data_IF_237247160029
#
_entry.id   IF_237247160029
#
_cell.length_a   1.000
_cell.length_b   1.000
_cell.length_c   1.000
_cell.angle_alpha   90.00
_cell.angle_beta   90.00
_cell.angle_gamma   90.00
#
_symmetry.space_group_name_H-M   'P 1'
#
loop_
_entity.id
_entity.type
_entity.pdbx_description
1 polymer ?
#
# COMPACT_ATOMS: atom_id res chain seq x y z
N UNK A 1 -11.34 8.95 10.29
CA UNK A 1 -11.43 8.92 9.08
C UNK A 1 -11.57 8.07 7.84
N UNK A 2 -11.68 8.94 6.60
CA UNK A 2 -12.17 8.17 5.47
C UNK A 2 -10.90 8.24 4.39
N UNK A 3 -10.17 6.67 4.48
CA UNK A 3 -9.02 6.61 3.65
C UNK A 3 -9.36 5.68 2.54
N UNK A 4 -8.93 6.11 1.41
CA UNK A 4 -8.34 5.12 -0.11
C UNK A 4 -7.38 4.60 -0.10
N UNK A 5 -7.35 2.92 0.28
CA UNK A 5 -6.03 2.07 -0.63
C UNK A 5 -6.23 2.04 -1.68
N UNK A 6 -5.19 2.13 -2.90
CA UNK A 6 -5.71 1.66 -4.31
C UNK A 6 -4.47 0.30 -4.01
N UNK A 7 -5.34 -0.83 -4.60
CA UNK A 7 -4.40 -2.78 -4.36
C UNK A 7 -5.79 -2.93 -3.65
N UNK A 8 -5.81 -4.26 -4.02
CA UNK A 8 -6.16 -5.41 -3.35
C UNK A 8 -4.81 -6.72 -2.91
N UNK A 9 -3.73 -6.37 -2.84
CA UNK A 9 -2.85 -7.15 -2.67
C UNK A 9 -2.57 -7.15 -0.96
N UNK A 10 -1.30 -8.40 -0.73
CA UNK A 10 -1.18 -8.38 0.49
C UNK A 10 -0.99 -7.19 1.72
N UNK A 11 -0.08 -6.38 1.30
CA UNK A 11 -0.11 -5.00 1.73
C UNK A 11 -1.03 -4.22 1.72
N UNK A 12 -1.89 -4.35 0.93
CA UNK A 12 -3.47 -3.11 1.26
C UNK A 12 -4.24 -4.14 2.01
N UNK A 13 -4.42 -5.56 2.04
CA UNK A 13 -5.34 -6.06 3.30
C UNK A 13 -4.61 -5.91 4.41
N UNK A 14 -3.40 -6.14 4.81
CA UNK A 14 -2.84 -5.44 6.09
C UNK A 14 -3.00 -3.91 6.33
N UNK A 15 -2.82 -3.23 5.89
CA UNK A 15 -3.01 -1.70 5.91
C UNK A 15 -4.49 -1.42 5.98
N UNK A 16 -5.54 -2.01 5.03
CA UNK A 16 -6.82 -1.81 5.20
C UNK A 16 -7.68 -2.50 6.56
N UNK A 17 -7.28 -3.77 7.10
CA UNK A 17 -7.28 -4.30 8.31
C UNK A 17 -6.81 -3.78 9.59
N UNK A 18 -5.64 -3.04 9.50
CA UNK A 18 -4.98 -2.38 10.90
C UNK A 18 -5.72 -1.02 10.82
N UNK A 19 -5.94 -0.37 9.98
CA UNK A 19 -6.75 1.02 9.83
C UNK A 19 -7.79 0.84 10.14
N UNK A 20 -8.85 0.22 9.88
CA UNK A 20 -10.16 -0.07 10.08
C UNK A 20 -10.12 -0.83 11.50
N UNK A 21 -9.05 -1.69 12.02
CA UNK A 21 -9.01 -1.56 13.22
C UNK A 21 -8.64 -0.52 14.65
N UNK A 22 -8.33 0.22 13.71
CA UNK A 22 -8.50 1.49 14.45
C UNK A 22 -9.46 2.53 14.63
N UNK A 23 -10.77 2.35 13.85
CA UNK A 23 -11.73 2.74 13.74
C UNK A 23 -11.77 3.99 12.51
N UNK A 24 -10.91 3.42 11.33
CA UNK A 24 -10.76 4.33 10.23
C UNK A 24 -11.73 3.57 9.16
N UNK A 25 -12.10 4.34 8.26
CA UNK A 25 -13.63 3.94 7.39
C UNK A 25 -12.37 3.58 5.78
N UNK A 26 -12.59 2.28 5.76
CA UNK A 26 -11.77 2.12 4.49
C UNK A 26 -12.45 2.14 3.19
N UNK A 27 -12.07 2.73 2.46
CA UNK A 27 -12.21 2.16 1.16
C UNK A 27 -11.15 1.32 0.26
N UNK A 28 -11.15 0.44 -0.86
CA UNK A 28 -10.17 -0.40 -1.42
C UNK A 28 -10.28 -0.43 -3.14
N UNK A 29 -9.85 0.59 -4.05
CA UNK A 29 -10.02 0.18 -5.08
C UNK A 29 -9.38 -0.60 -5.65
N UNK A 30 -9.59 -1.86 -6.75
CA UNK A 30 -8.76 -2.57 -7.48
C UNK A 30 -9.17 -3.20 -8.29
N UNK A 31 -8.35 -4.08 -9.01
CA UNK A 31 -8.94 -4.24 -10.60
C UNK A 31 -9.39 -6.22 -10.55
N UNK A 32 -8.76 -6.54 -9.62
CA UNK A 32 -8.76 -7.92 -9.13
C UNK A 32 -9.83 -8.44 -8.72
N UNK A 33 -10.90 -9.19 -9.67
CA UNK A 33 -12.32 -9.53 -9.17
C UNK A 33 -12.66 -10.52 -7.57
N UNK A 34 -11.99 -11.49 -8.44
CA UNK A 34 -11.99 -12.25 -6.94
C UNK A 34 -11.75 -11.39 -5.17
N UNK A 35 -10.75 -10.80 -5.58
CA UNK A 35 -10.15 -10.21 -4.58
C UNK A 35 -11.05 -9.20 -4.00
N UNK A 36 -11.67 -8.19 -4.99
CA UNK A 36 -12.55 -7.47 -4.68
C UNK A 36 -13.99 -7.51 -4.25
N UNK A 37 -14.61 -9.13 -4.64
CA UNK A 37 -15.72 -10.03 -4.00
C UNK A 37 -15.53 -10.01 -2.96
N UNK A 38 -14.58 -10.93 -2.60
CA UNK A 38 -13.94 -11.51 -1.03
C UNK A 38 -14.44 -10.39 -0.38
N UNK A 39 -13.77 -8.81 -0.96
CA UNK A 39 -13.63 -8.13 0.51
C UNK A 39 -15.09 -7.52 0.81
N UNK A 40 -16.01 -7.09 -0.64
CA UNK A 40 -17.51 -7.03 -0.56
C UNK A 40 -18.07 -8.07 0.43
N UNK A 41 -17.92 -9.46 0.62
CA UNK A 41 -18.54 -10.60 0.94
C UNK A 41 -18.12 -10.47 2.56
N UNK A 42 -16.54 -10.65 2.69
CA UNK A 42 -16.38 -11.26 3.94
C UNK A 42 -15.83 -9.96 4.72
N UNK A 43 -15.30 -8.66 3.82
CA UNK A 43 -14.28 -7.54 4.81
C UNK A 43 -12.74 -8.24 4.40
N UNK A 44 -12.08 -7.30 4.59
CA UNK A 44 -10.31 -7.87 4.97
C UNK A 44 -10.59 -9.17 6.62
N UNK A 45 -9.94 -10.01 5.83
CA UNK A 45 -9.85 -11.13 7.07
C UNK A 45 -8.05 -11.24 7.17
N UNK A 46 -7.88 -11.02 8.72
CA UNK A 46 -6.24 -10.59 8.87
C UNK A 46 -6.74 -12.04 9.81
N UNK A 47 -5.17 -12.41 9.33
CA UNK A 47 -4.50 -13.69 10.34
C UNK A 47 -3.13 -13.18 11.01
N UNK A 48 -3.55 -13.35 12.42
CA UNK A 48 -2.23 -12.63 13.26
C UNK A 48 -0.99 -13.40 13.20
N UNK A 49 -0.11 -13.25 14.57
CA UNK A 49 1.21 -14.36 14.82
C UNK A 49 0.59 -15.76 15.00
N UNK A 50 -0.56 -15.64 16.12
CA UNK A 50 -0.83 -17.16 17.13
C UNK A 50 -2.04 -18.21 16.16
N UNK A 51 -2.28 -17.09 15.06
CA UNK A 51 -3.07 -17.73 14.02
C UNK A 51 -4.72 -17.18 13.87
N UNK A 52 -5.27 -16.83 14.89
CA UNK A 52 -6.25 -16.08 15.11
C UNK A 52 -6.87 -14.95 13.71
N UNK A 53 -7.94 -15.46 13.33
CA UNK A 53 -8.69 -14.82 12.39
C UNK A 53 -9.62 -13.70 12.90
N UNK A 54 -9.42 -12.72 12.09
CA UNK A 54 -10.14 -11.33 12.67
C UNK A 54 -10.86 -10.57 10.99
N UNK A 55 -12.42 -10.60 10.68
CA UNK A 55 -12.55 -9.78 9.73
C UNK A 55 -13.00 -8.30 10.44
N UNK A 56 -12.57 -7.25 8.95
CA UNK A 56 -12.68 -5.83 8.99
C UNK A 56 -13.73 -5.35 8.05
N UNK A 57 -14.69 -4.93 8.15
CA UNK A 57 -15.44 -4.34 7.02
C UNK A 57 -14.87 -3.47 6.48
N UNK A 58 -14.64 -3.10 4.69
CA UNK A 58 -14.38 -2.14 3.95
C UNK A 58 -15.18 -2.15 3.04
N UNK A 59 -15.21 -0.58 2.44
CA UNK A 59 -15.93 -0.51 0.98
C UNK A 59 -14.64 -1.46 -0.10
N UNK A 60 -15.58 -1.74 -1.38
CA UNK A 60 -14.11 -2.55 -1.95
C UNK A 60 -14.93 -2.43 -3.52
N UNK A 61 -14.56 -1.76 -4.56
CA UNK A 61 -14.89 -1.39 -5.45
C UNK A 61 -13.71 -1.28 -6.37
N UNK A 62 -14.40 -1.44 -7.95
CA UNK A 62 -13.21 -1.52 -9.45
C UNK A 62 -13.84 0.29 -9.90
N UNK A 63 -14.85 0.72 -9.97
CA UNK A 63 -15.30 1.98 -10.03
C UNK A 63 -14.33 3.26 -9.08
N UNK A 64 -13.44 4.24 -9.89
CA UNK A 64 -13.04 5.52 -9.13
C UNK A 64 -14.38 6.23 -8.32
N UNK A 65 -15.36 6.29 -9.64
CA UNK A 65 -16.65 7.22 -8.92
C UNK A 65 -17.36 6.51 -8.04
N UNK A 66 -17.11 5.15 -7.55
CA UNK A 66 -17.64 5.51 -6.01
C UNK A 66 -16.18 5.43 -4.39
N UNK A 67 -15.52 6.25 -5.14
CA UNK A 67 -14.58 6.69 -3.82
C UNK A 67 -14.03 8.39 -4.26
N UNK A 68 -15.06 8.89 -4.33
CA UNK A 68 -14.93 10.53 -5.14
C UNK A 68 -14.41 11.12 -3.84
N UNK A 69 -13.94 12.22 -3.84
CA UNK A 69 -12.92 13.12 -3.20
C UNK A 69 -12.05 12.55 -1.85
N UNK A 70 -11.45 11.50 -2.05
CA UNK A 70 -10.93 10.97 -1.33
C UNK A 70 -9.31 12.06 -0.86
N UNK A 71 -9.45 12.32 0.51
CA UNK A 71 -8.42 13.16 0.59
C UNK A 71 -6.79 12.70 0.65
N UNK A 72 -7.06 11.09 1.38
CA UNK A 72 -5.75 10.45 1.35
C UNK A 72 -5.56 9.41 0.82
N UNK A 73 -4.68 8.95 -0.12
CA UNK A 73 -5.16 7.49 -0.70
C UNK A 73 -3.26 6.84 -0.74
N UNK A 74 -3.17 5.68 -0.31
CA UNK A 74 -2.28 4.80 -0.38
C UNK A 74 -2.04 3.91 -1.20
N UNK A 75 -1.42 3.87 -2.12
CA UNK A 75 -0.97 3.25 -3.50
C UNK A 75 -0.26 2.05 -2.90
N UNK A 76 -0.87 0.52 -3.11
CA UNK A 76 -0.05 -0.33 -2.64
C UNK A 76 -0.40 -1.17 -4.20
N UNK A 77 -0.21 -0.50 -5.33
CA UNK A 77 0.13 -1.85 -5.88
C UNK A 77 1.06 -2.33 -6.77
N UNK A 78 1.35 -3.09 -8.07
CA UNK A 78 2.35 -3.52 -8.51
C UNK A 78 3.08 -2.64 -9.63
N UNK A 79 4.40 -2.00 -9.72
CA UNK A 79 4.40 -0.81 -10.72
C UNK A 79 4.47 -1.16 -11.66
N UNK A 80 3.44 -2.23 -12.68
CA UNK A 80 2.93 -2.52 -13.79
C UNK A 80 1.96 -1.29 -14.08
N UNK A 81 1.09 -1.70 -12.84
CA UNK A 81 0.15 -0.87 -12.60
C UNK A 81 -0.52 0.52 -12.54
N UNK A 82 0.98 1.33 -12.03
CA UNK A 82 0.97 2.52 -11.80
C UNK A 82 0.48 3.64 -12.59
N UNK A 83 0.54 3.18 -13.74
CA UNK A 83 -0.21 3.77 -14.91
C UNK A 83 -1.42 4.00 -15.08
N UNK A 84 -2.40 3.15 -14.91
CA UNK A 84 -3.82 3.07 -14.79
C UNK A 84 -3.87 3.26 -13.29
N UNK A 85 -3.65 2.90 -12.42
CA UNK A 85 -3.64 3.69 -10.73
C UNK A 85 -3.57 5.57 -11.14
N UNK A 86 -3.09 5.68 -11.60
CA UNK A 86 -2.74 7.20 -12.26
C UNK A 86 -4.07 8.36 -12.69
N UNK A 87 -4.68 7.38 -13.52
CA UNK A 87 -5.82 8.10 -14.23
C UNK A 87 -6.86 7.68 -13.38
N UNK A 88 -6.97 6.35 -12.73
CA UNK A 88 -7.70 5.81 -11.62
C UNK A 88 -8.04 7.22 -10.47
N UNK A 89 -6.90 7.53 -9.99
CA UNK A 89 -6.64 8.39 -8.83
C UNK A 89 -7.20 10.09 -9.67
N UNK A 90 -6.94 10.13 -10.71
CA UNK A 90 -7.58 11.60 -11.45
C UNK A 90 -9.11 11.85 -11.27
N UNK A 91 -9.69 11.08 -11.08
CA UNK A 91 -11.11 10.43 -11.00
C UNK A 91 -11.87 11.08 -9.81
N UNK A 92 -10.93 10.60 -8.62
CA UNK A 92 -11.45 10.39 -7.18
C UNK A 92 -10.51 11.25 -6.09
N UNK A 93 -9.42 11.38 -6.59
CA UNK A 93 -8.85 11.86 -5.38
C UNK A 93 -9.51 13.27 -5.54
N UNK A 94 -10.05 14.09 -4.40
CA UNK A 94 -10.26 15.18 -4.08
C UNK A 94 -9.06 16.56 -4.50
N UNK A 95 -9.49 17.44 -4.93
CA UNK A 95 -8.55 18.84 -5.76
C UNK A 95 -7.32 19.23 -4.40
N UNK A 96 -7.70 18.73 -3.51
CA UNK A 96 -6.46 19.06 -2.11
C UNK A 96 -5.57 17.86 -1.72
N UNK A 97 -6.59 16.88 -1.75
CA UNK A 97 -6.41 15.40 -1.59
C UNK A 97 -4.87 15.14 -2.47
N UNK A 98 -4.08 14.37 -1.52
CA UNK A 98 -2.95 13.65 -1.51
C UNK A 98 -2.53 11.82 -1.98
N UNK A 99 -1.92 11.40 -3.00
CA UNK A 99 -1.28 9.75 -2.77
C UNK A 99 0.45 9.82 -2.69
N UNK A 100 -0.08 8.91 -1.49
CA UNK A 100 1.29 8.28 -1.00
C UNK A 100 1.48 6.98 -1.43
N UNK A 101 2.83 6.97 -2.01
CA UNK A 101 3.00 5.53 -2.52
C UNK A 101 4.21 4.62 -1.64
N UNK A 102 4.12 3.29 -1.64
CA UNK A 102 4.64 2.96 -0.61
C UNK A 102 5.19 1.54 -2.03
N UNK A 103 4.86 1.88 -2.50
CA UNK A 103 5.63 0.64 -3.86
C UNK A 103 6.84 0.64 -3.98
N UNK A 104 7.63 -0.59 -4.07
CA UNK A 104 8.62 -0.91 -4.71
C UNK A 104 8.99 -0.80 -5.97
N UNK A 105 10.83 0.21 -6.27
CA UNK A 105 11.03 0.49 -7.69
C UNK A 105 10.85 1.66 -8.20
N UNK A 106 11.62 2.02 -9.00
CA UNK A 106 11.68 3.97 -9.28
C UNK A 106 10.46 3.78 -10.30
N UNK A 107 9.90 5.66 -10.67
CA UNK A 107 9.59 5.64 -11.34
C UNK A 107 8.01 5.64 -11.11
N UNK A 108 7.33 4.78 -9.89
CA UNK A 108 6.35 5.37 -9.53
C UNK A 108 5.64 6.32 -9.38
N UNK A 109 6.43 7.16 -8.53
CA UNK A 109 6.18 8.54 -8.08
C UNK A 109 5.93 9.78 -9.16
N UNK A 110 6.68 9.98 -10.33
CA UNK A 110 6.91 10.15 -11.73
C UNK A 110 5.48 9.82 -12.28
N UNK A 111 5.25 8.53 -12.23
CA UNK A 111 4.23 8.01 -13.05
C UNK A 111 2.98 8.56 -12.43
N UNK A 112 2.63 8.48 -11.42
CA UNK A 112 1.55 9.43 -10.77
C UNK A 112 1.52 10.75 -10.67
N UNK A 113 2.82 11.32 -10.49
CA UNK A 113 2.93 13.02 -10.60
C UNK A 113 2.27 13.75 -12.19
N UNK A 114 2.44 12.85 -13.22
CA UNK A 114 2.44 13.37 -14.85
C UNK A 114 0.71 13.51 -15.12
N UNK A 115 -0.06 12.76 -13.83
CA UNK A 115 -1.49 12.83 -13.84
C UNK A 115 -2.12 13.81 -12.93
N UNK A 116 -1.35 13.49 -11.39
CA UNK A 116 -2.30 14.11 -10.78
C UNK A 116 -1.38 15.22 -10.33
N UNK A 117 -0.19 16.06 -10.58
CA UNK A 117 0.56 16.74 -10.40
C UNK A 117 1.80 16.46 -8.84
N UNK A 118 2.79 17.07 -9.46
CA UNK A 118 4.16 16.91 -8.22
C UNK A 118 3.52 16.93 -6.98
N UNK A 119 3.25 18.01 -6.77
CA UNK A 119 2.19 18.61 -5.19
C UNK A 119 1.46 17.29 -4.23
N UNK A 120 1.14 16.13 -5.32
CA UNK A 120 -0.23 15.83 -4.91
C UNK A 120 -0.10 14.28 -5.01
N UNK A 121 1.59 13.92 -4.68
CA UNK A 121 2.08 13.01 -4.98
C UNK A 121 3.29 12.79 -3.93
N UNK A 122 3.12 12.06 -3.06
CA UNK A 122 4.02 12.04 -1.93
C UNK A 122 5.09 10.39 -2.12
N UNK A 123 6.22 10.58 -1.82
CA UNK A 123 6.92 9.45 -1.62
C UNK A 123 7.13 8.65 -0.25
N UNK A 124 6.83 7.33 0.13
CA UNK A 124 7.11 6.53 1.00
C UNK A 124 7.60 5.26 0.49
N UNK A 125 8.26 4.31 1.46
CA UNK A 125 9.22 3.00 1.61
C UNK A 125 8.16 2.27 2.46
N UNK A 126 8.46 1.00 2.42
CA UNK A 126 7.77 0.56 3.54
C UNK A 126 8.71 -1.29 3.89
N UNK A 127 8.97 -1.33 5.06
CA UNK A 127 9.57 -2.92 5.64
C UNK A 127 8.34 -3.88 5.91
N UNK A 128 7.64 -3.38 6.17
CA UNK A 128 6.30 -4.31 6.39
C UNK A 128 6.20 -5.37 5.52
N UNK A 129 5.85 -6.97 6.27
CA UNK A 129 5.75 -8.02 5.59
C UNK A 129 3.94 -8.06 5.45
N UNK A 130 3.82 -9.01 4.50
CA UNK A 130 2.33 -9.65 4.97
C UNK A 130 2.16 -10.45 3.83
N UNK A 131 1.44 -11.46 3.64
CA UNK A 131 1.13 -12.62 3.06
C UNK A 131 0.36 -12.51 2.81
N UNK A 132 -0.57 -12.44 1.59
CA UNK A 132 -1.50 -12.90 1.01
C UNK A 132 -1.63 -14.60 0.71
N UNK A 133 -2.71 -14.75 1.85
CA UNK A 133 -3.43 -16.18 1.70
C UNK A 133 -4.36 -16.86 1.28
N UNK A 134 -5.33 -15.83 0.34
CA UNK A 134 -6.16 -16.22 -0.92
C UNK A 134 -7.26 -14.81 -0.43
N UNK A 135 -7.75 -14.77 -1.34
CA UNK A 135 -8.68 -13.31 -2.05
C UNK A 135 -9.48 -12.95 -0.56
N UNK A 136 -8.95 -11.36 -0.58
CA UNK A 136 -9.55 -10.84 1.31
C UNK A 136 -8.76 -11.42 1.96
N UNK A 137 -7.59 -12.24 2.08
CA UNK A 137 -7.42 -13.18 3.53
C UNK A 137 -5.34 -13.12 3.46
N UNK A 138 -5.04 -12.16 4.74
CA UNK A 138 -3.85 -11.73 4.61
C UNK A 138 -3.60 -12.56 5.93
N UNK A 139 -1.95 -13.07 5.98
CA UNK A 139 -1.45 -12.87 7.68
C UNK A 139 -0.45 -11.42 7.57
N UNK A 140 -0.19 -11.06 8.53
CA UNK A 140 0.88 -10.61 8.99
C UNK A 140 2.15 -11.21 9.59
N UNK A 141 3.05 -10.23 8.46
CA UNK A 141 4.33 -11.00 8.10
C UNK A 141 5.22 -10.61 8.78
N UNK A 142 6.30 -9.82 9.04
CA UNK A 142 7.83 -8.60 10.00
C UNK A 142 7.31 -7.45 9.44
N UNK A 143 6.93 -6.82 11.07
CA UNK A 143 6.46 -5.76 11.35
C UNK A 143 8.13 -4.89 10.91
N UNK A 144 7.78 -3.81 10.46
CA UNK A 144 8.67 -2.68 9.36
C UNK A 144 8.70 -1.24 9.92
N UNK A 145 9.31 -0.58 9.13
CA UNK A 145 9.15 1.07 9.50
C UNK A 145 8.28 1.16 7.97
N UNK A 146 7.46 2.44 8.46
CA UNK A 146 7.15 3.41 6.84
C UNK A 146 7.76 4.35 7.26
N UNK A 147 8.87 4.35 5.80
CA UNK A 147 9.36 5.97 5.83
C UNK A 147 8.82 6.67 4.93
N UNK A 148 8.45 8.22 5.51
CA UNK A 148 7.25 8.52 4.11
C UNK A 148 8.08 10.08 3.90
N UNK A 149 7.86 10.70 2.56
CA UNK A 149 8.64 12.31 2.99
C UNK A 149 8.16 13.26 3.59
N UNK A 150 9.08 14.17 4.18
CA UNK A 150 8.59 15.31 5.20
C UNK A 150 7.47 16.36 4.05
N UNK A 151 5.86 15.83 4.27
CA UNK A 151 5.11 16.36 3.37
C UNK A 151 4.05 17.05 4.52
N UNK A 152 4.02 17.62 4.61
CA UNK A 152 2.39 18.68 5.63
C UNK A 152 1.18 18.12 5.14
N UNK A 153 0.63 17.43 3.58
CA UNK A 153 -0.76 17.27 3.90
C UNK A 153 -0.45 15.53 4.15
N UNK A 154 0.62 15.02 4.52
CA UNK A 154 0.16 13.58 4.83
C UNK A 154 0.70 13.94 6.65
N UNK A 155 -0.17 14.88 7.22
CA UNK A 155 -0.42 15.10 8.87
C UNK A 155 -1.14 14.18 9.50
N UNK A 156 -2.42 13.96 8.79
CA UNK A 156 -3.32 13.55 8.82
C UNK A 156 -3.16 11.69 8.56
N UNK A 157 -2.37 10.95 7.61
CA UNK A 157 -2.14 10.12 7.28
C UNK A 157 -0.83 9.58 8.13
N UNK A 158 -0.58 9.93 8.39
CA UNK A 158 0.80 9.59 9.65
C UNK A 158 0.14 9.11 11.19
N UNK A 159 -0.95 10.05 11.33
CA UNK A 159 -1.61 9.61 12.53
C UNK A 159 -2.58 8.47 12.42
N UNK A 160 -3.17 8.30 11.14
CA UNK A 160 -3.86 7.46 11.04
C UNK A 160 -3.18 5.76 11.03
N UNK A 161 -2.33 6.10 10.40
CA UNK A 161 -0.97 5.11 10.27
C UNK A 161 -0.44 4.42 11.75
N UNK A 162 -0.19 5.55 12.45
CA UNK A 162 0.19 5.52 13.76
C UNK A 162 -0.74 4.63 15.36
N UNK A 163 -1.94 5.26 14.71
CA UNK A 163 -3.40 5.00 15.46
C UNK A 163 -3.41 3.48 15.24
N UNK A 164 -3.27 2.68 14.01
CA UNK A 164 -2.99 1.65 13.33
C UNK A 164 -1.68 0.86 14.14
N UNK A 165 -1.36 1.24 15.28
CA UNK A 165 0.34 0.72 15.34
C UNK A 165 1.00 0.86 14.60
N UNK A 166 1.34 1.04 13.19
CA UNK A 166 2.47 1.21 12.51
C UNK A 166 3.48 1.88 12.86
N UNK A 167 5.06 1.18 12.58
CA UNK A 167 5.90 2.16 13.00
C UNK A 167 6.19 3.28 12.12
N UNK A 168 5.87 4.19 12.07
CA UNK A 168 6.16 5.49 11.06
C UNK A 168 7.44 6.55 11.21
N UNK A 169 7.71 6.73 10.04
CA UNK A 169 8.95 8.04 10.45
C UNK A 169 8.51 8.60 9.45
N UNK A 170 9.26 9.95 9.47
CA UNK A 170 9.45 10.95 8.49
C UNK A 170 11.23 11.19 7.71
N UNK A 171 11.66 11.03 6.76
CA UNK A 171 12.43 11.34 5.87
C UNK A 171 12.52 12.40 4.96
N UNK A 172 13.86 13.20 5.04
CA UNK A 172 14.09 13.96 4.42
C UNK A 172 14.61 13.77 3.04
N UNK A 173 14.90 12.52 2.57
CA UNK A 173 15.30 12.05 0.98
C UNK A 173 14.89 10.36 1.22
N UNK A 174 13.44 9.81 0.69
CA UNK A 174 13.29 8.81 0.74
C UNK A 174 13.23 8.39 -0.64
N UNK A 175 13.84 9.00 -1.54
CA UNK A 175 14.22 8.73 -2.61
C UNK A 175 15.83 7.75 -2.66
N UNK A 176 17.18 8.51 -1.57
CA UNK A 176 18.20 7.55 -1.42
C UNK A 176 17.65 6.19 -0.78
N UNK A 177 16.51 6.00 -0.13
CA UNK A 177 15.86 4.95 0.28
C UNK A 177 15.59 3.99 -0.68
N UNK A 178 14.72 4.07 -1.60
CA UNK A 178 14.70 3.76 -2.36
C UNK A 178 15.20 3.22 -3.37
N UNK A 179 16.63 4.11 -4.07
CA UNK A 179 17.84 3.65 -4.74
C UNK A 179 18.70 2.49 -4.04
N UNK A 180 18.76 3.01 -2.76
CA UNK A 180 19.38 1.60 -1.53
C UNK A 180 18.43 0.28 -1.70
N UNK A 181 17.24 0.68 -1.15
CA UNK A 181 16.34 -0.73 -1.75
C UNK A 181 16.10 -1.85 -2.89
N UNK A 182 16.30 -0.33 -4.01
CA UNK A 182 16.68 -1.54 -5.78
C UNK A 182 17.93 -1.59 -5.42
N UNK A 183 19.05 -1.20 -5.24
CA UNK A 183 20.02 -2.37 -5.11
C UNK A 183 20.21 -3.37 -4.72
N UNK A 184 19.71 -3.70 -3.65
CA UNK A 184 19.62 -4.77 -2.70
C UNK A 184 18.72 -5.81 -3.86
N UNK A 185 17.13 -5.28 -4.05
CA UNK A 185 16.46 -6.09 -4.61
C UNK A 185 16.89 -6.52 -6.41
N UNK A 186 17.74 -5.47 -6.94
CA UNK A 186 18.46 -6.09 -8.01
C UNK A 186 19.44 -7.10 -8.32
N UNK A 187 20.12 -7.11 -7.19
CA UNK A 187 21.11 -8.49 -6.55
C UNK A 187 20.17 -9.22 -6.28
N UNK A 188 19.45 -9.37 -5.10
CA UNK A 188 18.69 -10.76 -4.53
C UNK A 188 17.39 -11.12 -5.73
N UNK A 189 16.59 -10.25 -5.85
CA UNK A 189 15.48 -11.06 -6.53
C UNK A 189 15.28 -11.83 -7.67
N UNK A 190 16.49 -11.72 -8.94
CA UNK A 190 16.57 -11.87 -9.96
C UNK A 190 17.57 -13.31 -9.70
N UNK A 191 18.86 -13.44 -8.84
CA UNK A 191 19.44 -14.57 -8.53
C UNK A 191 18.44 -15.38 -7.90
N UNK A 192 17.57 -15.30 -7.00
CA UNK A 192 17.06 -16.11 -6.40
C UNK A 192 15.89 -16.68 -7.45
N UNK A 193 15.56 -16.07 -8.34
CA UNK A 193 14.53 -16.73 -9.11
C UNK A 193 15.35 -17.64 -9.95
N UNK A 194 16.43 -17.19 -10.86
CA UNK A 194 17.07 -18.25 -11.62
C UNK A 194 17.55 -19.09 -10.97
N UNK A 195 18.13 -19.02 -9.38
CA UNK A 195 18.54 -20.19 -8.86
C UNK A 195 17.41 -21.06 -8.31
N UNK A 196 16.14 -20.66 -8.20
CA UNK A 196 15.13 -21.34 -7.62
C UNK A 196 15.51 -21.41 -6.33
N UNK A 197 16.07 -20.62 -5.04
CA UNK A 197 16.23 -20.81 -4.11
C UNK A 197 15.58 -19.67 -3.12
N UNK A 198 15.53 -19.81 -1.88
CA UNK A 198 14.59 -18.72 -1.11
C UNK A 198 15.31 -17.82 -0.70
N UNK A 199 15.49 -16.32 -0.38
CA UNK A 199 15.91 -15.11 0.18
C UNK A 199 16.36 -15.86 1.60
N UNK A 200 17.59 -15.54 1.76
CA UNK A 200 18.49 -16.16 3.01
C UNK A 200 19.50 -17.16 2.24
N UNK A 201 19.26 -17.69 0.79
CA UNK A 201 20.34 -18.96 0.82
C UNK A 201 20.98 -18.67 -0.54
N UNK A 202 20.90 -17.85 -0.80
CA UNK A 202 21.74 -17.08 -1.44
C UNK A 202 23.33 -17.28 -1.67
N UNK A 203 24.10 -17.17 -0.39
CA UNK A 203 25.38 -17.63 0.48
C UNK A 203 25.47 -19.01 0.91
N UNK A 204 24.54 -19.83 0.74
CA UNK A 204 24.56 -21.26 1.27
C UNK A 204 25.56 -22.26 -0.05
#
# INVERSE_FOLDING_TARGET
MNLLIVGTGALANLFAARLTRAGHHMAMLGTWREGLDALRKDGVRLVDSDGREYRFKVQATADPRECVNAKHAIVLVKAWQTERVAGQLRQCLADDGIALTLQNGLGNRETLARSLGLNRVALGSTTTGATLLGPGLVKAGGEGIISMERNQALGPLEEALQSAKFNVQRVDDPQSLIRGKLVINSAINPLTAILRVKNGELLA
#
